data_IF_734483655712
#
_entry.id   IF_734483655712
#
_cell.length_a   1.000
_cell.length_b   1.000
_cell.length_c   1.000
_cell.angle_alpha   90.00
_cell.angle_beta   90.00
_cell.angle_gamma   90.00
#
_symmetry.space_group_name_H-M   'P 1'
#
loop_
_entity.id
_entity.type
_entity.pdbx_description
1 polymer ?
#
# COMPACT_ATOMS: atom_id res chain seq x y z
N UNK A 1 28.58 -25.03 1.63
CA UNK A 1 28.93 -23.54 2.18
C UNK A 1 27.85 -22.90 1.02
N UNK A 2 26.64 -22.39 1.44
CA UNK A 2 25.90 -21.61 1.17
C UNK A 2 26.15 -20.39 1.01
N UNK A 3 26.68 -19.78 -0.35
CA UNK A 3 27.13 -18.05 -0.25
C UNK A 3 25.77 -17.25 -0.15
N UNK A 4 25.98 -16.30 0.57
CA UNK A 4 24.60 -15.01 1.29
C UNK A 4 24.37 -14.76 -0.19
N UNK A 5 22.98 -15.09 -0.27
CA UNK A 5 21.88 -14.89 -1.40
C UNK A 5 22.45 -13.02 -1.40
N UNK A 6 22.74 -12.54 -2.19
CA UNK A 6 22.56 -10.81 -2.55
C UNK A 6 21.45 -10.58 -1.69
N UNK A 7 21.38 -9.40 -1.21
CA UNK A 7 20.54 -8.73 -0.54
C UNK A 7 19.20 -8.22 -2.01
N UNK A 8 18.40 -9.17 -1.54
CA UNK A 8 17.39 -8.78 -2.66
C UNK A 8 16.20 -7.26 -1.87
N UNK A 9 16.92 -6.49 -2.89
CA UNK A 9 15.98 -5.06 -2.50
C UNK A 9 14.53 -4.89 -2.90
N UNK A 10 13.67 -4.72 -2.06
CA UNK A 10 12.17 -4.80 -2.63
C UNK A 10 11.62 -3.11 -3.09
N UNK A 11 11.50 -3.38 -4.32
CA UNK A 11 11.18 -1.72 -5.01
C UNK A 11 9.37 -1.82 -5.10
N UNK A 12 8.99 -0.48 -5.40
CA UNK A 12 7.37 -0.33 -5.58
C UNK A 12 8.08 0.62 -7.01
N UNK A 13 7.98 0.11 -7.92
CA UNK A 13 7.87 1.03 -8.96
C UNK A 13 6.32 1.33 -10.25
N UNK A 14 5.90 2.27 -10.37
CA UNK A 14 4.93 3.04 -10.54
C UNK A 14 5.16 3.53 -11.68
N UNK A 15 6.32 4.13 -12.04
CA UNK A 15 7.04 4.72 -12.92
C UNK A 15 7.68 3.64 -14.11
N UNK A 16 6.92 3.99 -15.57
CA UNK A 16 7.18 3.34 -16.67
C UNK A 16 9.23 3.45 -16.73
N UNK A 17 9.52 4.49 -16.52
CA UNK A 17 10.87 4.72 -16.93
C UNK A 17 11.90 4.47 -16.14
N UNK A 18 11.55 4.45 -14.99
CA UNK A 18 12.35 3.35 -13.89
C UNK A 18 11.82 2.57 -13.99
N UNK A 19 11.02 1.63 -13.77
CA UNK A 19 11.11 0.20 -14.23
C UNK A 19 11.68 -0.06 -15.94
N UNK A 20 11.68 0.84 -16.53
CA UNK A 20 13.20 0.15 -17.71
C UNK A 20 14.15 0.64 -17.38
N UNK A 21 14.64 1.33 -16.43
CA UNK A 21 15.84 1.28 -15.67
C UNK A 21 16.31 -0.14 -15.03
N UNK A 22 15.34 -0.58 -14.26
CA UNK A 22 15.92 -1.90 -13.11
C UNK A 22 15.24 -2.88 -13.82
N UNK A 23 14.81 -3.30 -15.13
CA UNK A 23 14.35 -4.45 -15.51
C UNK A 23 15.30 -5.57 -15.51
N UNK A 24 16.08 -5.23 -16.35
CA UNK A 24 17.33 -6.41 -16.01
C UNK A 24 18.31 -6.95 -14.65
N UNK A 25 17.49 -6.15 -13.38
CA UNK A 25 18.03 -6.82 -12.36
C UNK A 25 16.76 -7.42 -11.55
N UNK A 26 15.90 -7.00 -12.50
CA UNK A 26 14.56 -7.94 -11.18
C UNK A 26 14.77 -9.43 -11.33
N UNK A 27 14.97 -10.01 -10.38
CA UNK A 27 14.98 -11.46 -10.07
C UNK A 27 13.55 -11.93 -9.98
N UNK A 28 12.77 -11.41 -9.37
CA UNK A 28 11.33 -11.41 -9.31
C UNK A 28 10.48 -10.89 -9.44
N UNK A 29 9.31 -10.78 -9.77
CA UNK A 29 7.93 -9.91 -9.67
C UNK A 29 6.69 -10.86 -8.51
N UNK A 30 6.81 -9.55 -7.67
CA UNK A 30 5.90 -10.10 -6.23
C UNK A 30 4.48 -9.86 -6.32
N UNK A 31 4.35 -8.76 -7.24
CA UNK A 31 3.01 -8.24 -7.33
C UNK A 31 2.85 -7.56 -8.77
N UNK A 32 1.51 -8.07 -9.47
CA UNK A 32 1.90 -7.56 -11.00
C UNK A 32 1.54 -5.74 -10.70
N UNK A 33 0.57 -5.76 -9.30
CA UNK A 33 -0.24 -3.97 -9.44
C UNK A 33 -1.92 -4.60 -10.03
N UNK A 34 -2.35 -3.14 -10.05
CA UNK A 34 -3.31 -3.08 -9.80
C UNK A 34 -4.18 -3.13 -11.42
N UNK A 35 -5.55 -3.68 -11.72
CA UNK A 35 -6.19 -3.95 -13.37
C UNK A 35 -7.07 -3.31 -13.26
N UNK A 36 -8.07 -1.88 -13.97
CA UNK A 36 -8.89 -1.68 -13.82
C UNK A 36 -10.02 -2.25 -14.67
N UNK A 37 -10.91 -2.90 -14.26
CA UNK A 37 -12.08 -3.49 -15.32
C UNK A 37 -13.41 -3.33 -15.27
N UNK A 38 -13.66 -2.63 -16.23
CA UNK A 38 -15.02 -1.78 -16.60
C UNK A 38 -15.92 -2.56 -16.02
N UNK A 39 -17.24 -2.12 -15.11
CA UNK A 39 -18.32 -2.57 -14.82
C UNK A 39 -19.26 -3.26 -15.88
N UNK A 40 -19.09 -2.43 -17.19
CA UNK A 40 -20.18 -3.12 -18.00
C UNK A 40 -19.02 -4.54 -18.91
N UNK A 41 -18.70 -4.80 -18.58
CA UNK A 41 -17.90 -6.13 -19.15
C UNK A 41 -18.41 -7.27 -18.42
N UNK A 42 -18.80 -6.94 -16.75
CA UNK A 42 -19.88 -8.49 -15.94
C UNK A 42 -20.89 -8.09 -16.77
N UNK A 43 -21.69 -7.14 -16.77
CA UNK A 43 -22.90 -6.90 -17.49
C UNK A 43 -22.98 -7.59 -18.57
N UNK A 44 -21.92 -7.13 -19.74
CA UNK A 44 -22.41 -7.63 -20.59
C UNK A 44 -22.29 -9.30 -20.41
N UNK A 45 -21.17 -9.91 -20.42
CA UNK A 45 -20.88 -11.03 -20.06
C UNK A 45 -21.61 -11.84 -19.12
N UNK A 46 -22.60 -11.52 -18.56
CA UNK A 46 -23.45 -12.24 -17.09
C UNK A 46 -22.32 -12.29 -16.18
N UNK A 47 -21.29 -11.90 -16.20
CA UNK A 47 -20.43 -12.57 -14.43
C UNK A 47 -20.47 -11.85 -13.68
N UNK A 48 -20.60 -13.05 -12.55
CA UNK A 48 -20.97 -12.46 -11.47
C UNK A 48 -19.72 -11.63 -10.85
N UNK A 49 -20.04 -10.13 -10.36
CA UNK A 49 -18.88 -9.22 -10.11
C UNK A 49 -17.85 -10.42 -9.41
N UNK A 50 -16.81 -9.84 -9.13
CA UNK A 50 -15.75 -10.34 -8.34
C UNK A 50 -15.56 -9.39 -7.26
N UNK A 51 -14.81 -9.75 -6.01
CA UNK A 51 -14.74 -9.10 -4.77
C UNK A 51 -13.73 -7.90 -5.26
N UNK A 52 -14.17 -6.60 -4.79
CA UNK A 52 -13.18 -5.46 -5.52
C UNK A 52 -12.02 -5.40 -4.60
N UNK A 53 -10.73 -4.88 -4.39
CA UNK A 53 -9.77 -4.61 -3.91
C UNK A 53 -10.41 -3.21 -2.76
N UNK A 54 -9.72 -3.05 -2.01
CA UNK A 54 -10.13 -1.37 -1.32
C UNK A 54 -8.82 -0.47 -2.05
N UNK A 55 -9.81 0.07 -2.20
CA UNK A 55 -9.44 1.78 -2.94
C UNK A 55 -9.42 2.90 -2.45
N UNK A 56 -8.96 3.93 -3.16
CA UNK A 56 -9.20 5.10 -2.08
C UNK A 56 -10.17 5.74 -2.81
N UNK A 57 -11.00 5.70 -3.75
CA UNK A 57 -12.16 5.76 -4.19
C UNK A 57 -13.05 5.33 -3.15
N UNK A 58 -12.66 3.79 -2.19
CA UNK A 58 -13.75 3.34 -1.57
C UNK A 58 -13.11 3.63 -0.09
N UNK A 59 -11.74 3.82 0.39
CA UNK A 59 -11.91 4.50 1.39
C UNK A 59 -12.32 6.00 1.72
N UNK A 60 -12.04 6.92 0.63
CA UNK A 60 -12.57 8.20 0.39
C UNK A 60 -14.21 7.96 1.62
N UNK A 61 -15.08 6.91 0.50
CA UNK A 61 -16.33 6.59 1.08
C UNK A 61 -16.23 6.26 2.56
N UNK A 62 -15.88 5.35 3.14
CA UNK A 62 -15.75 5.27 4.40
C UNK A 62 -15.01 6.27 5.21
N UNK A 63 -14.30 7.17 4.77
CA UNK A 63 -13.54 8.14 5.84
C UNK A 63 -15.04 9.28 5.70
N UNK A 64 -15.66 9.39 4.80
CA UNK A 64 -16.76 10.39 4.68
C UNK A 64 -17.59 9.87 6.03
N UNK A 65 -18.13 8.83 5.95
CA UNK A 65 -19.03 7.90 6.57
C UNK A 65 -18.68 7.66 8.39
N UNK A 66 -17.33 7.91 8.62
CA UNK A 66 -16.72 8.36 9.62
C UNK A 66 -16.65 9.71 9.94
N UNK A 67 -17.25 10.27 9.38
CA UNK A 67 -17.11 11.98 9.82
C UNK A 67 -17.03 13.15 9.01
N UNK A 68 -15.49 12.47 8.73
CA UNK A 68 -14.98 13.68 8.00
C UNK A 68 -15.38 14.34 7.09
N UNK A 69 -15.15 15.67 6.64
CA UNK A 69 -15.74 16.34 5.60
C UNK A 69 -14.92 16.02 4.46
N UNK A 70 -15.10 15.09 3.52
CA UNK A 70 -14.13 14.72 2.64
C UNK A 70 -13.92 16.00 1.30
N UNK A 71 -15.51 16.33 1.03
CA UNK A 71 -15.18 17.50 0.32
C UNK A 71 -14.15 18.54 0.81
N UNK A 72 -14.01 19.43 1.89
CA UNK A 72 -13.37 20.33 2.64
C UNK A 72 -11.98 19.99 2.11
N UNK A 73 -11.37 18.45 2.68
CA UNK A 73 -9.80 17.90 2.38
C UNK A 73 -9.58 18.58 0.85
N UNK A 74 -10.39 17.35 0.14
CA UNK A 74 -10.46 17.61 -1.01
C UNK A 74 -9.89 18.77 -1.81
N UNK A 75 -10.63 20.00 -1.21
CA UNK A 75 -10.55 21.61 -1.67
C UNK A 75 -9.47 21.96 -1.12
N UNK A 76 -8.69 21.55 -0.66
CA UNK A 76 -7.60 21.84 0.50
C UNK A 76 -6.35 21.42 -0.08
N UNK A 77 -5.51 22.77 -0.73
CA UNK A 77 -4.09 22.33 -1.36
C UNK A 77 -3.00 22.35 -0.51
N UNK A 78 -3.26 21.56 0.55
CA UNK A 78 -2.21 21.17 1.40
C UNK A 78 -2.58 19.40 1.24
N UNK A 79 -3.43 19.02 1.01
CA UNK A 79 -3.68 17.87 1.55
C UNK A 79 -4.25 17.12 0.02
N UNK A 80 -3.38 15.72 -0.14
CA UNK A 80 -3.56 14.62 -1.38
C UNK A 80 -3.90 13.28 -0.78
N UNK A 81 -5.63 13.44 -0.86
CA UNK A 81 -6.19 12.22 -0.21
C UNK A 81 -5.78 11.03 -1.34
N UNK A 82 -4.79 10.86 -2.68
CA UNK A 82 -4.62 9.62 -3.46
C UNK A 82 -3.26 9.49 -2.62
N UNK A 83 -2.44 10.43 -2.29
CA UNK A 83 -1.16 10.31 -1.85
C UNK A 83 -0.33 10.69 -0.49
N UNK A 84 -1.29 10.21 0.48
CA UNK A 84 -0.65 11.04 1.64
C UNK A 84 0.26 10.52 2.24
N UNK A 85 1.19 11.57 3.07
CA UNK A 85 2.08 10.97 3.89
C UNK A 85 1.27 9.90 5.09
N UNK A 86 2.16 9.07 5.64
CA UNK A 86 2.34 8.39 6.76
C UNK A 86 1.38 8.38 8.14
N UNK A 87 1.85 9.91 8.18
CA UNK A 87 1.44 10.39 9.26
C UNK A 87 0.01 11.19 9.17
N UNK A 88 -0.10 11.69 8.13
CA UNK A 88 -1.31 12.16 7.68
C UNK A 88 -2.40 10.71 7.59
N UNK A 89 -2.38 9.66 7.11
CA UNK A 89 -2.99 8.83 6.99
C UNK A 89 -3.67 7.95 8.59
N UNK A 90 -2.09 8.11 9.49
CA UNK A 90 -2.67 7.29 10.81
C UNK A 90 -3.20 8.75 11.56
N UNK A 91 -3.35 9.67 11.11
CA UNK A 91 -3.92 11.02 12.09
C UNK A 91 -5.24 10.72 10.99
N UNK A 92 -5.89 10.75 10.19
CA UNK A 92 -7.15 10.19 9.66
C UNK A 92 -7.71 8.89 10.46
N UNK A 93 -7.03 7.89 10.20
CA UNK A 93 -7.84 6.89 11.20
C UNK A 93 -7.96 6.93 12.27
N UNK A 94 -7.51 7.79 12.98
CA UNK A 94 -7.20 7.73 14.42
C UNK A 94 -8.29 8.95 15.04
N UNK A 95 -8.27 10.46 14.23
CA UNK A 95 -9.35 10.95 14.64
C UNK A 95 -10.55 10.94 14.03
N UNK A 96 -10.90 10.24 13.10
CA UNK A 96 -12.01 9.53 12.60
C UNK A 96 -12.91 8.12 12.91
N UNK A 97 -11.61 7.43 13.61
CA UNK A 97 -11.78 6.05 13.63
C UNK A 97 -12.40 5.19 12.32
N UNK A 98 -11.58 5.50 11.27
CA UNK A 98 -11.78 4.82 9.82
C UNK A 98 -10.48 4.16 9.67
N UNK A 99 -10.84 2.99 8.48
CA UNK A 99 -9.72 2.32 8.18
C UNK A 99 -8.74 3.21 7.65
N UNK A 100 -7.53 2.61 7.79
CA UNK A 100 -6.10 3.34 7.15
C UNK A 100 -6.35 3.38 5.63
N UNK A 101 -5.75 4.22 5.11
CA UNK A 101 -5.41 5.02 3.74
C UNK A 101 -4.84 3.22 3.23
N UNK A 102 -5.41 2.91 2.29
CA UNK A 102 -5.03 1.93 1.08
C UNK A 102 -3.50 2.02 0.43
N UNK A 103 -3.03 2.90 0.44
CA UNK A 103 -1.25 3.16 0.15
C UNK A 103 -1.05 2.14 1.67
N UNK A 104 -1.22 2.28 3.02
CA UNK A 104 -0.33 1.92 3.60
C UNK A 104 -1.28 0.32 4.01
N UNK A 105 -2.03 -0.09 3.39
CA UNK A 105 -2.28 -1.72 3.71
C UNK A 105 -1.79 -2.51 2.88
N UNK A 106 -0.73 -3.26 3.28
CA UNK A 106 -0.12 -4.22 2.28
C UNK A 106 -0.86 -5.47 2.37
N UNK A 107 -0.04 -6.22 1.54
CA UNK A 107 -0.56 -7.56 1.73
C UNK A 107 -0.67 -8.92 2.57
N UNK A 108 -0.95 -8.11 3.64
CA UNK A 108 -1.15 -8.66 4.86
C UNK A 108 -1.88 -10.10 4.67
N UNK A 109 -2.88 -10.44 3.73
CA UNK A 109 -3.43 -11.73 3.23
C UNK A 109 -2.60 -12.72 2.67
N UNK A 110 -1.57 -12.50 2.51
CA UNK A 110 -0.20 -13.58 1.84
C UNK A 110 1.01 -14.03 2.76
N UNK A 111 0.19 -13.45 3.88
CA UNK A 111 1.23 -14.07 4.90
C UNK A 111 0.61 -14.11 6.40
N UNK A 112 1.13 -15.65 6.61
CA UNK A 112 0.26 -17.04 8.18
C UNK A 112 0.76 -15.47 8.76
N UNK A 113 -0.72 -15.83 10.16
CA UNK A 113 -0.40 -15.13 11.55
C UNK A 113 1.01 -15.51 12.01
N UNK A 114 1.48 -17.16 11.59
CA UNK A 114 2.98 -17.10 12.51
C UNK A 114 4.33 -16.75 12.12
N UNK A 115 4.06 -16.25 10.83
CA UNK A 115 5.27 -15.64 9.89
C UNK A 115 5.18 -14.07 10.51
N UNK A 116 3.90 -13.10 10.82
CA UNK A 116 3.96 -12.41 10.79
C UNK A 116 3.97 -12.12 12.42
N UNK A 117 3.84 -12.84 13.69
CA UNK A 117 4.40 -13.18 14.85
C UNK A 117 5.63 -12.92 15.18
N UNK A 118 6.33 -13.66 14.10
CA UNK A 118 7.79 -14.37 13.93
C UNK A 118 8.97 -12.83 13.51
N UNK A 119 8.26 -12.16 12.44
CA UNK A 119 8.50 -10.28 12.18
C UNK A 119 8.57 -9.93 13.18
N UNK A 120 7.31 -9.48 13.60
CA UNK A 120 7.23 -8.44 14.81
C UNK A 120 7.72 -8.89 16.21
N UNK A 121 8.20 -10.33 16.45
CA UNK A 121 9.13 -10.43 17.80
C UNK A 121 10.48 -10.43 17.33
N UNK A 122 10.76 -10.21 16.22
CA UNK A 122 12.17 -9.89 15.79
C UNK A 122 12.70 -9.07 15.25
N UNK A 123 11.25 -7.54 14.67
CA UNK A 123 11.91 -5.93 15.12
C UNK A 123 11.80 -5.68 16.58
N UNK A 124 10.68 -6.29 17.37
CA UNK A 124 10.75 -5.59 18.93
C UNK A 124 12.16 -5.65 19.18
N UNK A 125 13.02 -7.07 19.26
CA UNK A 125 13.74 -7.16 19.80
C UNK A 125 15.49 -6.26 19.15
N UNK A 126 14.72 -6.02 18.21
CA UNK A 126 15.75 -5.34 16.95
C UNK A 126 16.45 -4.13 17.85
N UNK A 127 17.39 -3.07 17.06
CA UNK A 127 17.18 -1.86 17.33
C UNK A 127 17.87 -0.90 16.11
N UNK A 128 17.05 0.18 16.26
CA UNK A 128 17.37 0.60 15.16
C UNK A 128 18.42 1.75 15.00
N UNK A 129 19.13 1.00 13.79
CA UNK A 129 20.69 2.03 13.50
C UNK A 129 20.33 3.19 12.56
N UNK A 130 20.01 4.51 12.69
CA UNK A 130 19.95 5.26 12.26
C UNK A 130 21.22 5.84 11.15
N UNK A 131 21.42 5.40 9.48
CA UNK A 131 22.62 5.76 9.05
C UNK A 131 22.65 6.92 8.33
N UNK A 132 21.61 8.17 8.91
CA UNK A 132 21.61 9.63 8.96
C UNK A 132 23.26 10.32 9.75
N UNK A 133 24.18 9.75 9.83
CA UNK A 133 25.66 10.01 10.43
C UNK A 133 26.44 10.02 9.71
N UNK A 134 27.14 10.24 8.52
CA UNK A 134 28.42 10.64 7.98
C UNK A 134 27.80 12.42 7.11
N UNK A 135 28.60 13.20 7.41
CA UNK A 135 28.71 14.34 6.90
C UNK A 135 29.39 14.25 5.57
#
# INVERSE_FOLDING_TARGET
MTRPSPEADGAREANPAEALEVRNGVDAILDLGEYLVNYGEFVENNHPLAPASYTVEWWAQDLEHAGADVQALRDSPRVDLDDPSAEEALEWATEYDAPLHPKYTYCWHDVPVERFEALAEAVAAGDVEDDRGAE
#
